data_IF_613928772806
#
_entry.id   IF_613928772806
#
_cell.length_a   1.000
_cell.length_b   1.000
_cell.length_c   1.000
_cell.angle_alpha   90.00
_cell.angle_beta   90.00
_cell.angle_gamma   90.00
#
_symmetry.space_group_name_H-M   'P 1'
#
loop_
_entity.id
_entity.type
_entity.pdbx_description
1 polymer ?
#
# COMPACT_ATOMS: atom_id res chain seq x y z
N UNK A 1 16.66 15.28 -1.77
CA UNK A 1 15.49 15.30 -1.34
C UNK A 1 15.39 14.70 0.06
N UNK A 2 15.11 15.17 0.94
CA UNK A 2 15.50 14.39 2.66
C UNK A 2 14.15 14.08 2.87
N UNK A 3 14.21 12.31 2.56
CA UNK A 3 13.26 11.60 2.91
C UNK A 3 13.54 10.70 3.24
N UNK A 4 12.61 10.02 4.71
CA UNK A 4 12.65 8.75 4.95
C UNK A 4 11.14 7.71 5.19
N UNK A 5 11.57 6.40 5.19
CA UNK A 5 10.80 5.24 5.04
C UNK A 5 10.57 5.10 6.75
N UNK A 6 9.33 4.89 6.96
CA UNK A 6 8.62 3.99 8.31
C UNK A 6 8.09 2.89 7.93
N UNK A 7 8.39 1.87 8.65
CA UNK A 7 7.41 0.63 8.08
C UNK A 7 6.96 0.32 9.28
N UNK A 8 5.66 -0.65 9.25
CA UNK A 8 5.01 -0.99 10.38
C UNK A 8 4.26 -2.76 9.77
N UNK A 9 4.92 -3.13 10.99
CA UNK A 9 3.64 -4.40 10.92
C UNK A 9 2.44 -4.63 10.92
N UNK A 10 1.65 -4.13 12.41
CA UNK A 10 0.02 -3.61 12.41
C UNK A 10 -0.27 -2.18 11.89
N UNK A 11 -1.64 -2.80 11.95
CA UNK A 11 -2.65 -1.11 11.52
C UNK A 11 -2.34 -0.57 12.85
N UNK A 12 -2.58 -1.40 13.25
CA UNK A 12 -2.46 -0.42 14.90
C UNK A 12 -1.56 0.33 15.22
N UNK A 13 0.07 0.20 14.78
CA UNK A 13 0.96 1.02 14.69
C UNK A 13 0.64 1.97 13.77
N UNK A 14 0.49 1.85 12.79
CA UNK A 14 -0.05 2.74 11.42
C UNK A 14 -0.62 3.99 11.96
N UNK A 15 -2.10 3.34 12.58
CA UNK A 15 -2.86 4.36 12.40
C UNK A 15 -2.34 5.14 13.61
N UNK A 16 -1.94 4.63 14.51
CA UNK A 16 -0.77 5.56 15.63
C UNK A 16 0.02 6.42 15.21
N UNK A 17 0.52 6.47 14.28
CA UNK A 17 1.38 7.02 13.97
C UNK A 17 0.99 8.61 12.83
N UNK A 18 -0.16 7.75 12.12
CA UNK A 18 -0.84 8.55 11.32
C UNK A 18 -1.39 9.61 12.28
N UNK A 19 -2.29 9.48 13.66
CA UNK A 19 -3.05 10.02 14.57
C UNK A 19 -2.16 11.16 15.05
N UNK A 20 -1.08 10.74 15.14
CA UNK A 20 0.54 11.27 15.95
C UNK A 20 1.27 12.42 15.45
N UNK A 21 1.20 12.32 13.76
CA UNK A 21 1.24 13.06 12.46
C UNK A 21 0.64 14.76 12.92
N UNK A 22 -1.05 14.35 13.13
CA UNK A 22 -1.58 15.83 13.46
C UNK A 22 -1.97 16.16 11.93
N UNK A 23 -1.17 15.31 10.86
CA UNK A 23 -1.86 15.80 9.40
C UNK A 23 -2.81 15.49 8.77
N UNK A 24 -3.71 14.43 9.54
CA UNK A 24 -5.13 13.76 8.89
C UNK A 24 -5.81 14.17 10.57
N UNK A 25 -7.40 14.48 9.87
CA UNK A 25 -8.61 14.28 10.97
C UNK A 25 -9.00 12.92 10.86
N UNK A 26 -9.35 11.92 11.99
CA UNK A 26 -9.09 10.75 12.45
C UNK A 26 -10.47 9.96 11.77
N UNK A 27 -11.41 10.52 10.83
CA UNK A 27 -12.15 9.88 10.14
C UNK A 27 -11.23 9.22 8.50
N UNK A 28 -10.05 10.22 8.41
CA UNK A 28 -9.42 10.23 6.77
C UNK A 28 -8.06 9.65 7.51
N UNK A 29 -7.47 8.68 8.55
CA UNK A 29 -7.17 8.35 8.74
C UNK A 29 -7.38 6.48 9.12
N UNK A 30 -9.37 6.31 9.32
CA UNK A 30 -9.43 5.59 9.15
C UNK A 30 -9.48 4.74 8.01
N UNK A 31 -9.95 5.82 7.04
CA UNK A 31 -10.03 5.56 5.29
C UNK A 31 -8.84 5.09 4.73
N UNK A 32 -7.70 5.88 5.17
CA UNK A 32 -6.35 5.33 4.71
C UNK A 32 -5.94 4.06 5.17
N UNK A 33 -6.16 3.59 6.37
CA UNK A 33 -5.60 2.20 7.03
C UNK A 33 -6.50 1.38 6.55
N UNK A 34 -8.04 1.29 6.73
CA UNK A 34 -8.72 0.81 5.74
C UNK A 34 -8.49 0.59 3.97
N UNK A 35 -7.84 0.99 3.71
CA UNK A 35 -7.79 1.07 2.30
C UNK A 35 -6.68 0.22 2.44
N UNK A 36 -5.41 0.53 2.96
CA UNK A 36 -3.81 -0.39 2.98
C UNK A 36 -4.04 -1.46 3.39
N UNK A 37 -4.89 -1.40 4.53
CA UNK A 37 -5.22 -3.24 5.02
C UNK A 37 -5.61 -4.02 4.12
N UNK A 38 -6.83 -3.67 3.44
CA UNK A 38 -7.09 -4.22 1.84
C UNK A 38 -6.06 -5.15 1.22
N UNK A 39 -5.37 -4.35 0.82
CA UNK A 39 -4.04 -4.22 0.06
C UNK A 39 -3.51 -5.85 1.25
N UNK A 40 -2.75 -5.58 2.26
CA UNK A 40 -2.21 -5.99 2.91
C UNK A 40 -2.89 -7.44 3.63
N UNK A 41 -4.39 -7.45 3.73
CA UNK A 41 -4.92 -8.79 4.12
C UNK A 41 -4.99 -9.13 3.00
N UNK A 42 -5.11 -9.09 1.55
CA UNK A 42 -5.05 -9.97 0.17
C UNK A 42 -3.65 -10.42 0.29
N UNK A 43 -2.50 -9.42 0.11
CA UNK A 43 -1.23 -10.21 0.35
C UNK A 43 -0.85 -11.45 1.18
N UNK A 44 -1.26 -11.40 2.51
CA UNK A 44 -1.57 -12.49 3.41
C UNK A 44 -2.11 -13.48 3.21
N UNK A 45 -3.52 -13.70 2.45
CA UNK A 45 -4.47 -14.54 2.21
C UNK A 45 -3.46 -15.40 0.92
N UNK A 46 -2.49 -14.44 -0.35
CA UNK A 46 -2.24 -15.11 -1.17
C UNK A 46 -0.57 -15.90 -0.48
N UNK A 47 -0.44 -15.55 0.68
CA UNK A 47 0.86 -16.31 1.31
C UNK A 47 2.18 -15.47 1.29
N UNK A 48 2.32 -13.97 1.47
CA UNK A 48 3.23 -13.17 1.55
C UNK A 48 3.06 -12.53 2.63
N UNK A 49 4.38 -12.01 2.90
CA UNK A 49 4.87 -11.42 4.45
C UNK A 49 4.62 -9.52 3.96
N UNK A 50 3.59 -8.81 3.62
CA UNK A 50 3.30 -7.27 3.25
C UNK A 50 4.04 -6.69 4.83
N UNK A 51 4.04 -5.32 4.93
CA UNK A 51 4.35 -4.64 5.66
C UNK A 51 3.94 -3.15 5.36
N UNK A 52 3.52 -2.07 6.04
CA UNK A 52 3.29 -0.75 5.89
C UNK A 52 4.04 -0.06 5.80
N UNK A 53 4.48 0.98 4.65
CA UNK A 53 5.57 1.89 4.38
C UNK A 53 4.86 3.45 4.44
N UNK A 54 5.22 4.08 5.02
CA UNK A 54 4.91 5.38 5.21
C UNK A 54 5.85 6.48 4.94
N UNK A 55 5.94 7.22 3.73
CA UNK A 55 7.00 8.26 3.19
C UNK A 55 6.43 9.16 3.77
N UNK A 56 7.96 10.05 4.60
CA UNK A 56 7.98 11.01 5.21
C UNK A 56 9.06 11.83 4.78
N UNK A 57 8.56 13.09 4.02
CA UNK A 57 9.23 14.61 3.95
C UNK A 57 9.84 14.89 5.20
N UNK A 58 11.51 14.68 5.90
CA UNK A 58 11.48 15.09 6.83
C UNK A 58 11.96 16.79 6.59
N UNK A 59 12.10 17.25 5.45
CA UNK A 59 12.12 18.99 5.55
C UNK A 59 10.91 19.64 5.52
N UNK A 60 10.15 18.85 5.02
CA UNK A 60 8.11 19.64 5.33
C UNK A 60 7.72 19.14 6.72
N UNK A 61 8.47 18.18 7.16
CA UNK A 61 7.85 17.57 8.61
C UNK A 61 6.46 16.90 8.07
N UNK A 62 6.55 16.24 6.94
CA UNK A 62 4.80 15.36 6.64
C UNK A 62 4.65 14.33 6.34
N UNK A 63 4.17 13.43 6.04
CA UNK A 63 3.50 12.43 5.71
C UNK A 63 3.43 12.50 3.96
N UNK A 64 3.83 11.48 3.51
CA UNK A 64 3.90 12.30 1.45
C UNK A 64 3.19 11.21 0.75
N UNK A 65 3.95 9.50 1.33
CA UNK A 65 2.57 8.56 1.09
C UNK A 65 2.49 7.74 2.20
N UNK A 66 1.41 6.50 1.86
CA UNK A 66 1.63 5.21 2.52
C UNK A 66 0.90 4.55 1.53
N UNK A 67 1.54 3.09 1.81
CA UNK A 67 1.51 1.95 1.14
C UNK A 67 1.80 0.60 1.60
N UNK A 68 1.30 -0.47 0.74
CA UNK A 68 1.49 -2.07 1.70
C UNK A 68 2.97 -2.19 1.07
N UNK A 69 3.89 -2.66 1.19
CA UNK A 69 4.86 -2.92 0.62
C UNK A 69 4.36 -4.86 0.44
N UNK A 70 4.85 -4.97 -0.37
CA UNK A 70 5.33 -6.57 -0.74
C UNK A 70 6.50 -7.11 -1.24
N UNK A 71 7.32 -7.72 -0.87
CA UNK A 71 8.53 -8.59 -0.90
C UNK A 71 8.53 -9.60 -1.85
N UNK A 72 9.45 -8.76 -2.84
CA UNK A 72 9.49 -9.84 -4.63
C UNK A 72 9.86 -11.21 -4.11
N UNK A 73 9.80 -12.17 -5.04
CA UNK A 73 8.92 -11.91 -6.19
C UNK A 73 7.41 -12.17 -5.98
N UNK A 74 6.88 -11.06 -6.78
CA UNK A 74 5.07 -11.08 -6.75
C UNK A 74 4.79 -11.54 -8.05
N UNK A 75 3.87 -12.63 -8.09
CA UNK A 75 3.20 -13.09 -9.38
C UNK A 75 2.56 -11.92 -10.21
N UNK A 76 2.54 -11.89 -11.46
CA UNK A 76 1.69 -11.08 -12.31
C UNK A 76 -0.07 -11.01 -11.80
N UNK A 77 -0.41 -11.92 -11.74
CA UNK A 77 -2.31 -12.74 -11.57
C UNK A 77 -2.17 -11.67 -9.51
N UNK A 78 -1.18 -12.23 -8.92
CA UNK A 78 -1.34 -12.03 -7.41
C UNK A 78 -1.05 -10.21 -7.19
N UNK A 79 -0.08 -9.73 -8.19
CA UNK A 79 -0.01 -8.17 -8.13
C UNK A 79 -1.33 -7.69 -8.78
N UNK A 80 -2.29 -8.46 -9.82
CA UNK A 80 -3.58 -7.18 -9.70
C UNK A 80 -4.32 -7.98 -8.71
N UNK A 81 -4.27 -9.13 -8.24
CA UNK A 81 -5.80 -9.40 -7.10
C UNK A 81 -5.12 -8.60 -6.05
N UNK A 82 -4.15 -8.37 -6.01
CA UNK A 82 -3.79 -7.37 -5.07
C UNK A 82 -4.22 -5.90 -4.85
N UNK A 83 -3.78 -5.57 -6.41
CA UNK A 83 -4.10 -3.96 -6.33
C UNK A 83 -5.55 -3.41 -6.29
N UNK A 84 -6.61 -4.52 -6.59
CA UNK A 84 -7.80 -4.43 -6.34
C UNK A 84 -8.63 -4.81 -5.13
N UNK A 85 -8.03 -4.90 -4.20
CA UNK A 85 -8.79 -5.47 -3.18
C UNK A 85 -9.11 -4.72 -2.02
N UNK A 86 -8.40 -3.28 -2.34
CA UNK A 86 -9.42 -1.85 -1.39
C UNK A 86 -11.05 -1.82 -2.23
N UNK A 87 -11.96 -1.62 -1.82
CA UNK A 87 -13.46 -1.13 -2.09
C UNK A 87 -13.22 0.13 -2.75
N UNK A 88 -12.26 0.72 -2.21
CA UNK A 88 -12.71 2.48 -3.32
C UNK A 88 -10.73 2.63 -3.73
N UNK A 89 -10.70 1.90 -4.88
CA UNK A 89 -9.41 2.15 -5.71
C UNK A 89 -8.94 3.41 -5.65
N UNK A 90 -7.51 3.64 -5.39
CA UNK A 90 -6.64 4.78 -5.84
C UNK A 90 -6.66 4.74 -6.74
N UNK A 91 -6.11 6.40 -7.31
CA UNK A 91 -5.20 5.97 -8.80
C UNK A 91 -3.90 5.30 -8.71
N UNK A 92 -3.16 4.80 -7.78
CA UNK A 92 -2.10 4.37 -7.49
C UNK A 92 -2.40 3.11 -7.70
N UNK A 93 -3.87 2.41 -7.25
CA UNK A 93 -4.55 1.22 -7.30
C UNK A 93 -4.57 0.55 -9.03
N UNK A 94 -5.26 1.40 -9.61
CA UNK A 94 -5.96 1.92 -11.15
C UNK A 94 -4.10 1.34 -11.94
N UNK A 95 -3.35 1.83 -11.60
CA UNK A 95 -2.00 2.08 -12.37
C UNK A 95 -1.19 0.14 -12.00
N UNK A 96 -1.32 0.15 -10.73
CA UNK A 96 -0.64 -1.04 -10.25
C UNK A 96 -1.46 -2.65 -11.20
N UNK A 97 -2.62 -1.98 -11.14
CA UNK A 97 -3.83 -2.78 -11.84
C UNK A 97 -3.49 -3.32 -13.46
N UNK A 98 -3.05 -2.10 -14.21
CA UNK A 98 -2.76 -2.03 -15.32
C UNK A 98 -1.45 -3.12 -15.52
N UNK A 99 -0.92 -2.04 -14.76
CA UNK A 99 0.56 -3.04 -15.48
C UNK A 99 0.51 -4.59 -14.43
N UNK A 100 -0.03 -4.88 -14.00
CA UNK A 100 -0.09 -6.50 -13.86
C UNK A 100 -0.74 -7.05 -14.77
N UNK A 101 -2.20 -6.46 -15.30
CA UNK A 101 -2.76 -6.80 -16.74
C UNK A 101 -1.59 -6.84 -17.82
N UNK A 102 -0.71 -5.89 -17.99
CA UNK A 102 -0.15 -5.68 -19.16
C UNK A 102 1.35 -6.54 -18.84
N UNK A 103 1.40 -7.35 -17.79
CA UNK A 103 2.85 -8.31 -17.39
C UNK A 103 1.68 -9.84 -17.96
N UNK A 104 0.67 -9.98 -17.74
CA UNK A 104 -0.18 -11.29 -17.21
C UNK A 104 -0.13 -11.30 -19.06
N UNK A 105 -0.66 -10.58 -19.65
CA UNK A 105 -1.07 -10.51 -21.02
C UNK A 105 0.38 -10.85 -22.08
N UNK A 106 1.54 -10.15 -21.40
CA UNK A 106 2.88 -10.62 -22.19
C UNK A 106 3.04 -12.31 -21.88
N UNK A 107 2.93 -12.86 -20.56
CA UNK A 107 3.46 -14.00 -20.31
C UNK A 107 2.85 -15.01 -21.39
N UNK A 108 1.04 -14.48 -21.34
CA UNK A 108 0.23 -15.43 -22.49
C UNK A 108 0.89 -15.37 -23.58
N UNK A 109 1.30 -14.99 -24.03
CA UNK A 109 1.99 -14.52 -25.40
C UNK A 109 3.68 -15.20 -25.82
N UNK A 110 4.64 -15.62 -24.73
CA UNK A 110 5.30 -16.58 -24.46
C UNK A 110 4.65 -18.23 -24.87
#
# INVERSE_FOLDING_TARGET
MSYKRITFQEDSELRKYLAESGQFHERIVDLLVEHEKSHYDKSRELGYSPRYEVGFDTKMKRVVSISTIIPPPISPEDDLEIALAPRLASPGDVRAARHAVRRIRRALRR
#
